data_IF_704977031077
#
_entry.id   IF_704977031077
#
_cell.length_a   1.000
_cell.length_b   1.000
_cell.length_c   1.000
_cell.angle_alpha   90.00
_cell.angle_beta   90.00
_cell.angle_gamma   90.00
#
_symmetry.space_group_name_H-M   'P 1'
#
loop_
_entity.id
_entity.type
_entity.pdbx_description
1 polymer ?
#
# COMPACT_ATOMS: atom_id res chain seq x y z
N UNK A 1 26.25 22.27 -15.13
CA UNK A 1 26.58 21.48 -15.25
C UNK A 1 25.59 20.49 -14.60
N UNK A 2 24.58 20.53 -15.34
CA UNK A 2 23.03 19.43 -14.15
C UNK A 2 24.10 18.34 -13.23
N UNK A 3 23.47 18.40 -11.86
CA UNK A 3 23.95 17.66 -10.88
C UNK A 3 23.34 15.97 -11.30
N UNK A 4 24.34 15.33 -12.06
CA UNK A 4 23.89 14.06 -11.96
C UNK A 4 23.30 13.24 -11.36
N UNK A 5 23.58 13.45 -9.66
CA UNK A 5 23.68 13.28 -8.44
C UNK A 5 21.70 13.43 -8.09
N UNK A 6 21.01 14.54 -8.52
CA UNK A 6 19.76 15.47 -8.28
C UNK A 6 18.79 14.09 -9.13
N UNK A 7 19.39 14.27 -10.71
CA UNK A 7 18.66 13.38 -11.51
C UNK A 7 18.17 12.12 -11.15
N UNK A 8 19.16 11.26 -10.61
CA UNK A 8 19.37 10.05 -10.28
C UNK A 8 18.02 9.57 -8.79
N UNK A 9 18.10 10.30 -8.29
CA UNK A 9 17.58 10.53 -6.54
C UNK A 9 16.03 10.76 -7.39
N UNK A 10 15.48 11.92 -7.90
CA UNK A 10 14.12 12.17 -8.33
C UNK A 10 13.56 10.75 -9.12
N UNK A 11 14.40 10.68 -10.51
CA UNK A 11 13.78 9.13 -11.15
C UNK A 11 13.68 8.58 -10.07
N UNK A 12 14.27 8.12 -9.09
CA UNK A 12 13.97 6.87 -8.17
C UNK A 12 12.47 7.34 -7.33
N UNK A 13 12.49 8.12 -7.04
CA UNK A 13 11.03 8.69 -6.10
C UNK A 13 9.91 8.64 -7.06
N UNK A 14 10.41 8.95 -8.36
CA UNK A 14 9.10 8.95 -9.46
C UNK A 14 8.50 7.64 -9.57
N UNK A 15 9.58 6.55 -9.97
CA UNK A 15 9.39 5.23 -9.78
C UNK A 15 8.84 4.51 -8.63
N UNK A 16 9.52 4.61 -7.42
CA UNK A 16 9.10 4.34 -6.47
C UNK A 16 7.52 5.03 -5.84
N UNK A 17 6.88 5.91 -6.49
CA UNK A 17 5.56 6.70 -6.57
C UNK A 17 4.50 5.99 -7.42
N UNK A 18 5.34 4.84 -8.70
CA UNK A 18 4.80 4.71 -9.89
C UNK A 18 4.44 2.90 -8.98
N UNK A 19 5.09 2.51 -8.15
CA UNK A 19 5.18 1.34 -7.60
C UNK A 19 4.23 1.15 -6.55
N UNK A 20 4.19 1.77 -5.58
CA UNK A 20 3.18 1.88 -4.80
C UNK A 20 1.97 2.67 -5.31
N UNK A 21 1.56 3.27 -6.03
CA UNK A 21 0.20 3.66 -6.96
C UNK A 21 0.14 2.14 -7.32
N UNK A 22 0.97 1.66 -8.02
CA UNK A 22 0.30 0.10 -8.47
C UNK A 22 -0.12 -0.88 -7.49
N UNK A 23 0.80 -0.61 -6.43
CA UNK A 23 0.10 -2.01 -5.35
C UNK A 23 -0.75 -1.54 -4.79
N UNK A 24 -1.52 0.06 -4.57
CA UNK A 24 -2.48 0.59 -4.02
C UNK A 24 -3.45 0.17 -4.97
N UNK A 25 -3.61 -0.15 -6.15
CA UNK A 25 -4.67 -0.40 -7.24
C UNK A 25 -5.22 -1.49 -7.40
N UNK A 26 -4.09 -2.96 -7.34
CA UNK A 26 -3.80 -3.87 -6.85
C UNK A 26 -4.93 -4.47 -5.78
N UNK A 27 -4.28 -3.70 -4.24
CA UNK A 27 -5.57 -4.19 -3.39
C UNK A 27 -7.17 -3.55 -3.94
N UNK A 28 -6.74 -2.42 -4.45
CA UNK A 28 -8.68 -1.99 -4.23
C UNK A 28 -9.09 -2.89 -5.45
N UNK A 29 -8.51 -3.41 -6.45
CA UNK A 29 -9.07 -4.70 -7.28
C UNK A 29 -9.48 -5.65 -6.56
N UNK A 30 -8.64 -6.16 -5.73
CA UNK A 30 -8.89 -7.29 -4.64
C UNK A 30 -9.52 -7.26 -3.59
N UNK A 31 -9.97 -6.21 -3.37
CA UNK A 31 -10.96 -6.09 -1.98
C UNK A 31 -12.38 -5.36 -3.22
N UNK A 32 -12.26 -4.83 -4.20
CA UNK A 32 -13.76 -5.45 -4.92
C UNK A 32 -13.91 -6.59 -5.61
N UNK A 33 -12.81 -7.07 -5.99
CA UNK A 33 -13.17 -8.66 -6.46
C UNK A 33 -13.63 -9.55 -5.08
N UNK A 34 -12.83 -9.54 -4.28
CA UNK A 34 -14.31 -10.26 -2.91
C UNK A 34 -15.08 -9.68 -2.65
N UNK A 35 -15.74 -8.32 -2.63
CA UNK A 35 -17.22 -8.01 -1.90
C UNK A 35 -17.62 -8.25 -3.44
N UNK A 36 -17.37 -8.82 -4.49
CA UNK A 36 -18.08 -8.55 -5.26
C UNK A 36 -18.72 -10.15 -5.51
N UNK A 37 -17.97 -10.94 -4.99
CA UNK A 37 -18.09 -13.13 -4.69
C UNK A 37 -19.14 -12.87 -3.23
N UNK A 38 -18.18 -12.53 -2.08
CA UNK A 38 -17.70 -12.93 -0.80
C UNK A 38 -18.74 -11.86 0.06
N UNK A 39 -18.81 -11.25 -0.48
CA UNK A 39 -20.19 -9.54 -0.26
C UNK A 39 -19.16 -8.30 0.94
N UNK A 40 -20.11 -7.63 0.86
CA UNK A 40 -18.66 -6.34 1.42
C UNK A 40 -18.40 -6.75 2.90
N UNK A 41 -18.53 -7.48 3.84
CA UNK A 41 -18.13 -7.69 4.71
C UNK A 41 -16.63 -8.60 5.01
N UNK A 42 -16.68 -9.50 3.86
CA UNK A 42 -15.60 -10.48 3.65
C UNK A 42 -14.18 -9.59 3.06
N UNK A 43 -14.61 -8.30 2.18
CA UNK A 43 -14.00 -7.18 1.74
C UNK A 43 -13.28 -6.31 3.05
N UNK A 44 -14.15 -6.11 3.98
CA UNK A 44 -14.16 -5.58 5.28
C UNK A 44 -12.54 -6.22 6.00
N UNK A 45 -13.09 -7.28 6.58
CA UNK A 45 -12.23 -8.64 7.43
C UNK A 45 -10.94 -8.50 6.06
N UNK A 46 -10.76 -8.91 5.07
CA UNK A 46 -10.20 -9.18 4.51
C UNK A 46 -9.51 -7.92 4.65
N UNK A 47 -9.04 -6.64 4.81
CA UNK A 47 -8.79 -5.16 4.69
C UNK A 47 -8.25 -5.21 6.28
N UNK A 48 -8.94 -5.26 7.96
CA UNK A 48 -8.60 -5.72 8.54
C UNK A 48 -7.48 -6.65 8.60
N UNK A 49 -7.43 -7.72 8.76
CA UNK A 49 -6.26 -8.68 8.67
C UNK A 49 -5.36 -8.31 7.92
N UNK A 50 -5.44 -8.35 7.02
CA UNK A 50 -4.44 -7.13 6.01
C UNK A 50 -3.32 -6.40 7.25
N UNK A 51 -4.26 -5.40 7.78
CA UNK A 51 -3.52 -4.21 8.76
C UNK A 51 -3.35 -4.81 9.99
N UNK A 52 -3.63 -6.23 10.55
CA UNK A 52 -3.21 -6.88 11.40
C UNK A 52 -1.90 -7.37 11.09
N UNK A 53 -2.04 -7.90 10.06
CA UNK A 53 -0.71 -8.71 9.67
C UNK A 53 0.44 -7.58 9.72
N UNK A 54 0.09 -6.00 9.18
CA UNK A 54 1.25 -5.31 8.91
C UNK A 54 1.80 -4.95 10.19
N UNK A 55 1.16 -4.77 10.49
CA UNK A 55 1.45 -4.46 13.02
C UNK A 55 1.41 -5.65 13.08
N UNK A 56 1.91 -6.64 13.32
CA UNK A 56 1.75 -7.94 14.37
C UNK A 56 3.13 -8.32 13.63
N UNK A 57 3.51 -8.05 12.80
CA UNK A 57 5.06 -8.94 12.23
C UNK A 57 4.84 -10.33 11.19
N UNK A 58 3.38 -10.29 11.34
CA UNK A 58 3.07 -11.44 10.27
C UNK A 58 3.16 -11.45 9.05
N UNK A 59 3.15 -10.25 8.37
CA UNK A 59 4.38 -9.56 7.39
C UNK A 59 5.37 -8.88 7.79
N UNK A 60 6.35 -9.43 7.47
CA UNK A 60 7.52 -8.11 7.59
C UNK A 60 8.39 -7.89 7.58
N UNK A 61 7.81 -6.29 7.83
CA UNK A 61 7.83 -4.77 7.60
C UNK A 61 8.99 -4.76 8.02
N UNK A 62 9.84 -5.34 8.97
CA UNK A 62 11.57 -4.81 9.11
C UNK A 62 12.29 -4.99 8.39
N UNK A 63 11.92 -5.87 7.25
CA UNK A 63 12.58 -6.19 5.94
C UNK A 63 12.83 -4.91 5.52
N UNK A 64 11.91 -3.46 5.58
CA UNK A 64 12.26 -2.67 4.83
C UNK A 64 12.99 -1.56 5.19
N UNK A 65 13.76 -1.66 6.21
CA UNK A 65 14.75 -0.97 7.15
C UNK A 65 14.21 0.34 7.14
N UNK A 66 13.25 1.01 6.99
CA UNK A 66 13.11 2.56 7.17
C UNK A 66 11.51 2.68 8.28
N UNK A 67 11.44 2.57 9.62
CA UNK A 67 10.03 2.65 9.77
C UNK A 67 9.47 3.61 9.83
N UNK A 68 9.90 4.78 9.60
CA UNK A 68 8.43 5.60 8.79
C UNK A 68 7.91 6.24 7.53
N UNK A 69 8.23 4.85 6.25
CA UNK A 69 7.81 4.30 5.19
C UNK A 69 6.63 3.29 5.67
N UNK A 70 6.45 2.62 7.15
CA UNK A 70 5.59 1.96 7.63
C UNK A 70 3.87 2.72 7.90
N UNK A 71 4.40 3.85 8.23
CA UNK A 71 3.04 4.28 9.02
C UNK A 71 2.46 5.08 7.28
N UNK A 72 3.32 5.46 6.29
CA UNK A 72 2.61 5.51 5.06
C UNK A 72 1.69 4.84 4.14
N UNK A 73 2.58 3.40 4.73
CA UNK A 73 1.68 1.85 3.69
C UNK A 73 0.41 2.02 4.69
N UNK A 74 0.67 1.85 5.93
CA UNK A 74 -0.32 1.38 6.93
C UNK A 74 -1.53 2.57 6.62
N UNK A 75 -1.44 3.73 6.75
CA UNK A 75 -2.41 4.62 6.36
C UNK A 75 -2.99 4.47 4.43
N UNK A 76 -2.27 4.03 4.11
CA UNK A 76 -2.85 3.85 2.71
C UNK A 76 -3.87 2.82 2.62
N UNK A 77 -3.43 1.73 3.61
CA UNK A 77 -4.42 0.72 3.38
C UNK A 77 -5.32 1.07 4.06
N UNK A 78 -5.53 1.58 5.57
CA UNK A 78 -6.79 2.44 6.08
C UNK A 78 -7.33 3.22 5.38
N UNK A 79 -7.15 3.95 4.06
CA UNK A 79 -7.69 4.18 3.05
C UNK A 79 -8.55 3.52 2.19
N UNK A 80 -8.35 2.36 2.04
CA UNK A 80 -8.96 1.60 0.72
C UNK A 80 -10.51 1.38 1.29
N UNK A 81 -10.97 1.50 0.21
CA UNK A 81 -12.80 1.30 0.22
C UNK A 81 -13.21 2.39 1.22
N UNK A 82 -12.78 3.33 1.13
CA UNK A 82 -13.23 4.95 1.56
C UNK A 82 -13.81 5.80 0.83
N UNK A 83 -13.12 5.49 -0.25
CA UNK A 83 -13.88 6.08 -1.84
C UNK A 83 -14.73 6.22 -1.97
N UNK A 84 -15.65 7.10 -1.43
CA UNK A 84 -16.86 7.82 -1.55
C UNK A 84 -17.26 7.93 -3.07
N UNK A 85 -18.22 7.27 -3.84
CA UNK A 85 -18.92 7.44 -5.16
C UNK A 85 -18.61 9.09 -5.35
#
# INVERSE_FOLDING_TARGET
MANVGENVSETNLEQLKIIFNTLYLCLEFAMKHISAREGSEAAADFKRQLLEALTTGDINMALLEENKTFDIVVSKIEGLGNTSA
#
